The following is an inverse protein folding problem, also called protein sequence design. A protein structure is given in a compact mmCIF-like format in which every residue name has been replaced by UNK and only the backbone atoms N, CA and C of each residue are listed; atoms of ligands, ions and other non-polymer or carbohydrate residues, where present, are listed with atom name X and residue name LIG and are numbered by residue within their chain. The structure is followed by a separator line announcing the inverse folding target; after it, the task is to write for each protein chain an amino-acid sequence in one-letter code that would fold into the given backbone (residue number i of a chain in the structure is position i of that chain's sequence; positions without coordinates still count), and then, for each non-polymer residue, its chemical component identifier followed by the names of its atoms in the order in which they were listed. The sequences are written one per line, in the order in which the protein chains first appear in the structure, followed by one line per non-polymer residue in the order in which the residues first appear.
data_IF_230308566489
#
_entry.id   IF_230308566489
#
_cell.length_a   1.000
_cell.length_b   1.000
_cell.length_c   1.000
_cell.angle_alpha   90.00
_cell.angle_beta   90.00
_cell.angle_gamma   90.00
#
_symmetry.space_group_name_H-M   'P 1'
#
loop_
_entity.id
_entity.type
_entity.pdbx_description
1 polymer ?
#
# COMPACT_ATOMS: atom_id res chain seq x y z
N UNK A 1 -9.03 11.21 -2.53
CA UNK A 1 -10.46 11.68 -2.55
C UNK A 1 -11.60 11.11 -4.08
N UNK A 2 -10.70 11.13 -5.00
CA UNK A 2 -11.14 10.59 -6.23
C UNK A 2 -11.34 9.23 -6.23
N UNK A 3 -10.25 8.12 -5.55
CA UNK A 3 -10.66 6.55 -5.80
C UNK A 3 -11.83 6.14 -4.91
N UNK A 4 -12.32 6.83 -4.05
CA UNK A 4 -13.72 6.45 -3.19
C UNK A 4 -14.85 6.97 -3.85
N UNK A 5 -14.82 8.06 -4.52
CA UNK A 5 -16.18 8.72 -5.28
C UNK A 5 -16.47 9.19 -6.90
N UNK A 6 -15.26 8.54 -7.26
CA UNK A 6 -15.47 8.78 -8.45
C UNK A 6 -16.43 8.27 -9.52
N UNK A 7 -16.72 6.54 -9.10
CA UNK A 7 -18.25 6.41 -9.66
C UNK A 7 -19.67 7.06 -9.25
N UNK A 8 -19.11 7.87 -8.51
CA UNK A 8 -20.84 8.65 -7.66
C UNK A 8 -21.14 10.12 -8.72
N UNK A 9 -22.68 9.76 -9.32
CA UNK A 9 -23.02 10.68 -9.90
C UNK A 9 -23.83 11.54 -9.06
N UNK A 10 -24.36 10.90 -7.95
CA UNK A 10 -25.57 12.26 -7.49
C UNK A 10 -25.78 11.22 -5.77
N UNK A 11 -25.66 12.25 -5.31
CA UNK A 11 -26.48 11.44 -3.94
C UNK A 11 -27.31 12.42 -3.48
N UNK A 12 -28.88 11.82 -3.33
CA UNK A 12 -30.01 12.24 -3.16
C UNK A 12 -30.37 11.66 -2.30
N UNK A 13 -31.12 13.00 -1.36
CA UNK A 13 -32.13 12.61 -0.14
C UNK A 13 -33.60 12.09 -0.49
N UNK A 14 -33.73 11.43 0.05
CA UNK A 14 -35.35 10.23 -0.11
C UNK A 14 -35.93 10.94 1.06
N UNK A 15 -35.49 11.11 2.36
CA UNK A 15 -36.18 11.11 3.38
C UNK A 15 -35.42 11.64 4.79
N UNK A 16 -35.89 11.83 5.75
CA UNK A 16 -35.34 12.23 7.26
C UNK A 16 -34.01 11.58 7.44
N UNK A 17 -33.91 9.92 6.62
CA UNK A 17 -33.50 8.51 7.19
C UNK A 17 -32.66 7.93 6.27
N UNK A 18 -33.36 8.72 4.95
CA UNK A 18 -33.03 7.68 3.91
C UNK A 18 -32.01 8.60 2.84
N UNK A 19 -30.99 8.13 1.92
CA UNK A 19 -30.23 8.38 0.84
C UNK A 19 -30.10 7.76 0.08
N UNK A 20 -29.96 7.78 -1.29
CA UNK A 20 -29.52 7.12 -2.88
C UNK A 20 -28.42 8.15 -2.55
N UNK A 21 -27.45 6.59 -2.97
CA UNK A 21 -25.86 6.94 -3.96
C UNK A 21 -26.14 6.68 -4.99
N UNK A 22 -26.61 7.39 -6.21
CA UNK A 22 -26.32 7.16 -7.54
C UNK A 22 -24.86 7.01 -7.85
N UNK A 23 -24.54 6.10 -8.51
CA UNK A 23 -23.48 5.47 -9.36
C UNK A 23 -23.58 5.51 -10.89
N UNK A 24 -22.85 5.94 -11.72
CA UNK A 24 -22.35 6.28 -13.15
C UNK A 24 -22.42 5.03 -13.96
N UNK A 25 -22.09 4.10 -13.43
CA UNK A 25 -22.34 2.45 -13.86
C UNK A 25 -22.54 1.66 -12.63
N UNK A 26 -22.90 0.42 -12.77
CA UNK A 26 -23.34 -0.53 -12.26
C UNK A 26 -22.12 -0.46 -11.01
N UNK A 27 -21.94 -0.87 -9.47
CA UNK A 27 -20.68 -0.71 -8.74
C UNK A 27 -20.83 -1.38 -7.66
N UNK A 28 -20.50 -3.19 -8.01
CA UNK A 28 -21.15 -3.87 -6.45
C UNK A 28 -20.28 -3.47 -5.22
N UNK A 29 -19.02 -3.03 -5.50
CA UNK A 29 -18.36 -2.92 -4.23
C UNK A 29 -18.46 -1.59 -3.77
N UNK A 30 -19.52 -0.85 -4.14
CA UNK A 30 -19.94 0.55 -3.46
C UNK A 30 -19.89 0.47 -1.87
N UNK A 31 -21.12 -0.68 -1.37
CA UNK A 31 -20.76 -0.60 0.17
C UNK A 31 -19.48 -1.05 1.02
N UNK A 32 -18.44 -1.36 0.11
CA UNK A 32 -16.78 -1.62 0.83
C UNK A 32 -16.36 -0.17 0.84
N UNK A 33 -16.67 0.51 -0.26
CA UNK A 33 -15.89 1.84 -0.86
C UNK A 33 -15.88 2.81 0.46
N UNK A 34 -17.87 2.82 0.85
CA UNK A 34 -18.28 4.00 1.39
C UNK A 34 -17.77 3.53 2.98
N UNK A 35 -17.53 2.11 3.27
CA UNK A 35 -17.70 1.86 4.99
C UNK A 35 -16.57 2.82 5.47
N UNK A 36 -16.09 3.32 4.79
CA UNK A 36 -14.48 4.17 5.23
C UNK A 36 -14.96 5.44 5.22
N UNK A 37 -15.84 5.73 5.13
CA UNK A 37 -16.76 6.96 4.99
C UNK A 37 -17.18 7.67 6.78
N UNK A 38 -16.67 8.43 7.53
CA UNK A 38 -16.95 9.08 8.41
C UNK A 38 -17.64 10.43 8.44
N UNK A 39 -19.06 9.54 8.84
CA UNK A 39 -20.15 10.75 8.70
C UNK A 39 -20.34 11.84 9.34
N UNK A 40 -20.10 13.06 9.05
CA UNK A 40 -20.33 14.39 9.71
C UNK A 40 -21.70 14.66 9.81
N UNK A 41 -22.25 15.54 11.35
CA UNK A 41 -22.80 16.01 11.41
C UNK A 41 -22.70 17.38 10.67
N UNK A 42 -23.87 17.81 9.71
CA UNK A 42 -23.89 19.19 8.89
C UNK A 42 -23.82 19.95 9.77
N UNK A 43 -24.80 19.93 10.92
CA UNK A 43 -25.24 21.27 11.94
C UNK A 43 -23.70 21.41 12.71
N UNK A 44 -23.13 20.61 13.38
CA UNK A 44 -21.42 21.12 13.44
C UNK A 44 -20.67 20.99 12.51
N UNK A 45 -20.91 21.08 10.95
CA UNK A 45 -19.57 21.25 10.54
C UNK A 45 -20.29 23.24 9.77
N UNK A 46 -21.27 23.22 9.73
CA UNK A 46 -22.08 24.54 9.53
C UNK A 46 -21.48 25.80 10.61
N UNK A 47 -21.99 25.21 11.97
CA UNK A 47 -21.92 26.04 12.74
C UNK A 47 -19.69 26.40 12.89
N UNK A 48 -19.00 25.73 12.63
CA UNK A 48 -17.64 25.76 12.77
C UNK A 48 -16.92 25.94 11.54
N UNK A 49 -17.68 26.52 10.76
CA UNK A 49 -16.82 26.78 9.18
C UNK A 49 -16.01 25.42 8.54
N UNK A 50 -16.51 23.99 8.88
CA UNK A 50 -15.80 23.17 8.66
C UNK A 50 -16.40 22.49 7.21
N UNK A 51 -17.11 22.98 6.58
CA UNK A 51 -18.36 22.49 5.53
C UNK A 51 -17.03 21.96 4.64
N UNK A 52 -16.20 22.62 4.13
CA UNK A 52 -15.64 22.24 3.18
C UNK A 52 -14.49 21.48 3.38
N UNK A 53 -13.58 19.94 2.88
CA UNK A 53 -12.80 19.81 3.11
C UNK A 53 -11.11 20.54 2.65
N UNK A 54 -10.08 20.40 3.84
CA UNK A 54 -9.17 21.19 3.72
C UNK A 54 -8.33 20.66 2.78
N UNK A 55 -7.35 21.20 1.92
CA UNK A 55 -5.84 20.41 1.13
C UNK A 55 -4.90 20.56 1.99
N UNK A 56 -4.47 19.45 2.69
CA UNK A 56 -3.55 19.31 3.50
C UNK A 56 -1.96 19.74 2.32
N UNK A 57 -1.84 18.95 1.84
CA UNK A 57 -0.63 19.57 0.31
C UNK A 57 -0.48 20.92 0.95
N UNK A 58 -1.62 21.72 0.86
CA UNK A 58 -1.26 23.35 1.10
C UNK A 58 -0.93 23.91 2.61
N UNK A 59 -1.12 22.67 3.25
CA UNK A 59 -1.23 23.22 4.83
C UNK A 59 -1.52 23.52 5.79
N UNK A 60 -3.21 23.85 4.82
CA UNK A 60 -4.65 24.63 5.31
C UNK A 60 -5.26 23.66 6.43
N UNK A 61 -5.42 24.63 7.33
CA UNK A 61 -6.43 23.25 8.49
C UNK A 61 -7.66 24.22 8.75
N UNK A 62 -8.39 23.98 9.04
CA UNK A 62 -9.96 23.91 9.71
C UNK A 62 -10.65 23.46 11.25
N UNK A 63 -11.09 23.89 11.09
CA UNK A 63 -11.53 23.61 13.09
C UNK A 63 -12.03 22.34 13.12
N UNK A 64 -11.78 21.09 12.13
CA UNK A 64 -12.27 19.91 11.62
C UNK A 64 -10.63 19.03 11.81
N UNK A 65 -10.05 19.71 11.63
CA UNK A 65 -8.34 19.47 11.96
C UNK A 65 -7.69 19.29 13.23
N UNK A 66 -8.35 20.03 13.95
CA UNK A 66 -7.86 19.38 15.85
C UNK A 66 -9.10 19.51 16.15
N UNK A 67 -10.26 19.22 15.95
CA UNK A 67 -11.64 18.82 16.76
C UNK A 67 -12.76 18.07 16.03
N UNK A 68 -13.16 17.14 16.77
CA UNK A 68 -13.61 16.02 16.11
C UNK A 68 -15.25 16.44 17.01
N UNK A 69 -16.83 15.32 16.12
CA UNK A 69 -17.71 15.36 16.70
C UNK A 69 -18.49 14.04 16.15
N UNK A 70 -17.66 13.23 16.61
CA UNK A 70 -18.15 11.53 16.63
C UNK A 70 -19.18 10.79 17.70
N UNK A 71 -19.53 9.92 17.09
CA UNK A 71 -20.83 9.61 17.93
C UNK A 71 -19.65 7.40 18.71
N UNK A 72 -18.58 7.60 18.47
CA UNK A 72 -17.79 6.40 18.57
C UNK A 72 -17.18 6.69 20.70
N UNK A 73 -16.81 5.52 20.95
CA UNK A 73 -17.04 4.86 22.41
C UNK A 73 -15.97 6.39 23.09
N UNK A 74 -14.81 6.81 22.43
CA UNK A 74 -14.11 7.93 22.74
C UNK A 74 -14.54 9.53 22.26
N UNK A 75 -14.50 10.38 22.79
CA UNK A 75 -14.37 11.71 22.54
C UNK A 75 -12.83 12.25 22.45
N UNK A 76 -12.59 13.11 21.52
CA UNK A 76 -11.67 13.96 21.45
C UNK A 76 -11.81 14.89 22.41
N UNK A 77 -10.61 14.90 23.10
CA UNK A 77 -10.33 15.89 24.61
C UNK A 77 -9.25 16.84 24.09
N UNK A 78 -8.38 16.96 23.77
CA UNK A 78 -7.73 17.63 22.80
C UNK A 78 -6.79 17.05 21.81
N UNK A 79 -5.67 17.52 20.77
CA UNK A 79 -5.30 17.15 19.45
C UNK A 79 -3.94 18.44 19.25
N UNK A 80 -2.80 18.41 19.29
CA UNK A 80 -1.74 19.17 18.73
C UNK A 80 -1.26 18.33 18.20
N UNK A 81 -1.12 18.48 16.54
CA UNK A 81 -0.94 18.06 15.66
C UNK A 81 0.65 17.78 15.83
N UNK A 82 1.43 16.13 15.40
CA UNK A 82 2.44 15.98 15.76
C UNK A 82 3.14 15.98 16.61
N UNK A 83 2.51 16.38 18.09
CA UNK A 83 2.60 16.32 19.25
C UNK A 83 1.86 15.43 19.90
N UNK A 84 0.86 15.13 20.14
CA UNK A 84 0.13 14.10 21.02
C UNK A 84 -1.44 14.45 20.85
N UNK A 85 -2.45 13.47 20.96
CA UNK A 85 -3.80 13.53 20.63
C UNK A 85 -4.45 12.99 22.06
N UNK A 86 -5.42 13.17 22.42
CA UNK A 86 -6.24 12.84 24.03
C UNK A 86 -7.15 12.61 23.61
N UNK A 87 -7.79 11.10 23.97
CA UNK A 87 -9.22 11.00 23.95
C UNK A 87 -9.74 10.31 25.36
N UNK A 88 -10.60 11.07 25.69
CA UNK A 88 -11.45 10.44 27.11
C UNK A 88 -12.80 9.78 26.37
N UNK A 89 -12.84 8.46 27.32
CA UNK A 89 -14.04 7.71 27.28
C UNK A 89 -15.31 8.66 26.82
N UNK A 90 -15.89 8.21 25.90
CA UNK A 90 -17.42 8.99 26.07
C UNK A 90 -18.84 8.37 26.52
N UNK A 91 -18.92 8.93 28.22
CA UNK A 91 -19.89 8.02 28.87
C UNK A 91 -21.49 8.23 28.09
N UNK A 92 -22.20 8.97 27.20
CA UNK A 92 -23.10 8.85 25.94
C UNK A 92 -22.86 8.14 24.78
N UNK A 93 -22.07 7.01 25.09
CA UNK A 93 -21.98 6.55 23.72
C UNK A 93 -22.96 4.91 23.76
N UNK A 94 -23.54 4.78 22.64
CA UNK A 94 -24.64 3.77 22.22
C UNK A 94 -24.64 2.46 22.36
N UNK A 95 -23.30 2.43 22.63
CA UNK A 95 -22.51 0.87 22.51
C UNK A 95 -22.20 0.12 24.07
N UNK A 96 -21.70 -0.88 24.17
CA UNK A 96 -21.10 -1.23 25.51
C UNK A 96 -19.61 -1.19 25.17
N UNK A 97 -18.80 -0.37 26.11
CA UNK A 97 -18.17 -0.23 26.17
C UNK A 97 -17.29 -1.76 26.57
N UNK A 98 -16.15 -2.56 25.90
CA UNK A 98 -15.65 -3.68 26.13
C UNK A 98 -14.44 -3.86 26.90
N UNK A 99 -13.80 -2.66 27.14
CA UNK A 99 -12.37 -1.86 27.98
C UNK A 99 -12.73 -1.38 28.99
N UNK A 100 -11.75 -1.17 29.82
CA UNK A 100 -11.11 -0.63 30.74
C UNK A 100 -10.73 0.40 30.82
N UNK A 101 -10.31 1.29 29.92
CA UNK A 101 -9.82 2.81 29.59
C UNK A 101 -10.65 3.57 29.87
N UNK A 102 -9.64 4.81 30.86
CA UNK A 102 -10.80 5.71 31.00
C UNK A 102 -10.55 7.17 29.91
N UNK A 103 -8.94 6.76 29.34
CA UNK A 103 -8.62 7.68 27.95
C UNK A 103 -7.37 7.20 27.34
N UNK A 104 -7.34 7.23 26.28
CA UNK A 104 -6.18 7.04 25.45
C UNK A 104 -5.52 8.18 24.80
N UNK A 105 -4.07 7.99 25.14
CA UNK A 105 -2.95 8.94 24.31
C UNK A 105 -2.28 8.18 23.55
N UNK A 106 -2.80 9.24 21.66
CA UNK A 106 -1.55 8.77 20.75
C UNK A 106 -0.85 10.15 20.71
N UNK A 107 0.80 9.31 20.99
CA UNK A 107 1.82 10.33 20.70
C UNK A 107 2.96 9.88 19.07
N UNK A 108 2.84 10.80 18.48
CA UNK A 108 3.59 10.05 17.30
C UNK A 108 5.53 10.16 17.57
N UNK A 109 6.00 9.33 17.60
CA UNK A 109 7.44 8.97 18.07
C UNK A 109 7.84 8.14 16.38
N UNK A 110 8.81 8.94 16.04
CA UNK A 110 9.19 8.84 14.57
C UNK A 110 10.52 7.44 14.69
N UNK A 111 11.45 8.01 16.06
CA UNK A 111 12.39 7.23 15.90
C UNK A 111 12.22 5.68 16.26
N UNK A 112 12.73 4.82 15.63
CA UNK A 112 12.41 3.39 16.49
C UNK A 112 12.89 3.37 17.56
N UNK A 113 14.00 3.68 17.34
CA UNK A 113 15.03 3.37 18.93
C UNK A 113 13.97 3.67 20.13
N UNK A 114 13.58 5.34 20.04
CA UNK A 114 12.78 5.67 21.07
C UNK A 114 11.85 5.34 21.17
N UNK A 115 10.78 4.88 20.54
CA UNK A 115 9.71 4.33 19.99
C UNK A 115 9.69 3.18 21.20
N UNK A 116 11.05 2.08 20.93
CA UNK A 116 10.92 1.09 21.46
C UNK A 116 11.43 1.38 23.03
N UNK A 117 12.23 2.19 23.30
CA UNK A 117 12.47 2.60 24.39
C UNK A 117 11.69 2.78 25.40
N UNK A 118 10.77 4.10 25.20
CA UNK A 118 9.31 4.45 25.27
C UNK A 118 8.25 3.08 25.89
N UNK A 119 8.28 1.99 25.43
CA UNK A 119 7.62 0.59 25.79
C UNK A 119 8.61 0.52 27.07
N UNK A 120 9.84 0.04 26.94
CA UNK A 120 10.25 -0.69 27.45
C UNK A 120 10.40 0.17 29.21
N UNK A 121 10.69 1.27 29.29
CA UNK A 121 10.54 2.32 30.41
C UNK A 121 9.21 2.61 30.72
N UNK A 122 8.35 1.93 29.79
CA UNK A 122 6.40 1.82 30.60
C UNK A 122 6.32 3.54 30.55
N UNK A 123 6.85 4.34 29.95
CA UNK A 123 6.25 5.84 28.98
C UNK A 123 4.90 5.17 27.99
N UNK A 124 5.00 4.36 27.18
CA UNK A 124 4.30 4.05 26.19
C UNK A 124 3.36 2.51 26.81
N UNK A 125 2.00 2.25 26.71
CA UNK A 125 1.49 1.20 27.01
C UNK A 125 1.32 0.02 25.96
N UNK A 126 1.49 0.88 24.48
CA UNK A 126 1.16 0.01 23.43
C UNK A 126 2.09 1.11 22.18
N UNK A 127 3.21 0.36 21.69
CA UNK A 127 3.92 0.40 20.58
C UNK A 127 3.52 0.04 19.23
N UNK A 128 3.49 0.59 18.19
CA UNK A 128 3.35 0.71 16.69
C UNK A 128 3.95 1.23 15.44
N UNK A 129 4.75 0.58 14.24
CA UNK A 129 5.38 -0.30 14.82
C UNK A 129 6.94 -0.85 15.90
N UNK A 130 6.54 -1.93 15.77
CA UNK A 130 7.95 -2.65 16.54
C UNK A 130 8.85 -2.92 15.35
N UNK A 131 10.09 -2.31 15.47
CA UNK A 131 11.27 -2.97 14.47
C UNK A 131 11.52 -4.43 14.74
N UNK A 132 11.62 -5.01 13.13
CA UNK A 132 11.46 -6.53 13.85
C UNK A 132 12.93 -6.74 14.42
N UNK A 133 13.88 -6.41 14.22
CA UNK A 133 15.39 -6.25 15.35
C UNK A 133 14.92 -6.45 16.66
N UNK A 134 14.23 -5.27 16.95
CA UNK A 134 14.05 -5.18 18.39
C UNK A 134 12.99 -6.09 19.06
N UNK A 135 12.11 -7.22 18.31
CA UNK A 135 11.11 -7.80 18.56
C UNK A 135 11.64 -9.17 19.64
N UNK A 136 12.83 -9.71 19.33
CA UNK A 136 13.43 -10.39 20.24
C UNK A 136 13.97 -9.88 22.19
N UNK A 137 13.90 -8.45 22.02
CA UNK A 137 14.55 -7.77 23.06
C UNK A 137 13.47 -7.40 23.89
N UNK A 138 11.89 -6.93 22.85
CA UNK A 138 11.14 -6.43 23.82
C UNK A 138 10.26 -8.18 24.80
N UNK A 139 10.25 -8.99 23.82
CA UNK A 139 10.13 -10.71 24.21
C UNK A 139 10.87 -11.08 25.72
N UNK A 140 12.20 -10.31 25.72
CA UNK A 140 12.73 -10.97 26.78
C UNK A 140 12.06 -10.58 28.29
N UNK A 141 10.95 -9.38 27.93
CA UNK A 141 10.93 -8.29 28.82
C UNK A 141 9.57 -9.00 29.64
N UNK A 142 9.46 -9.30 31.11
CA UNK A 142 8.62 -10.15 31.59
C UNK A 142 7.22 -9.39 31.51
N UNK A 143 6.85 -8.11 31.41
CA UNK A 143 6.25 -7.16 31.49
C UNK A 143 5.24 -6.75 29.98
N UNK A 144 6.61 -7.34 29.37
CA UNK A 144 6.06 -6.89 27.55
C UNK A 144 5.24 -8.23 26.79
N UNK A 145 4.52 -7.88 25.75
CA UNK A 145 4.30 -8.94 24.50
C UNK A 145 4.86 -8.02 23.21
N UNK A 146 4.67 -9.45 22.21
CA UNK A 146 4.27 -9.00 20.84
C UNK A 146 3.20 -9.51 20.17
N UNK A 147 2.77 -8.65 19.92
CA UNK A 147 1.47 -9.16 18.68
C UNK A 147 2.09 -8.97 17.53
N UNK A 148 2.16 -9.81 16.87
CA UNK A 148 2.00 -10.37 15.20
C UNK A 148 0.91 -10.38 14.50
N UNK A 149 0.31 -9.95 13.11
CA UNK A 149 -0.36 -10.15 12.24
C UNK A 149 -0.05 -10.21 10.88
N UNK A 150 -0.16 -10.81 9.79
CA UNK A 150 -0.23 -10.86 8.32
C UNK A 150 -1.02 -9.45 7.85
N UNK A 151 -1.10 -8.65 7.14
CA UNK A 151 -1.23 -7.18 6.80
C UNK A 151 -1.85 -7.50 5.21
N UNK A 152 -2.68 -7.03 5.25
CA UNK A 152 -3.25 -7.28 3.51
C UNK A 152 -2.63 -6.20 2.93
N UNK A 153 -1.31 -5.81 3.20
CA UNK A 153 -0.03 -4.93 1.97
C UNK A 153 0.63 -6.01 1.54
N UNK A 154 0.71 -6.13 0.15
CA UNK A 154 1.94 -6.75 -0.51
C UNK A 154 2.60 -5.48 -1.34
N UNK A 155 3.83 -5.87 -0.68
CA UNK A 155 5.38 -5.24 -1.21
C UNK A 155 5.01 -5.04 -2.68
N UNK A 156 5.91 -4.58 -3.42
CA UNK A 156 6.37 -5.09 -5.04
C UNK A 156 6.80 -4.14 -5.54
N UNK A 157 7.43 -4.44 -6.56
CA UNK A 157 8.36 -3.39 -7.43
C UNK A 157 7.59 -3.31 -8.79
N UNK A 158 8.12 -2.09 -8.97
CA UNK A 158 7.44 -1.75 -10.09
C UNK A 158 8.40 -0.68 -11.00
N UNK A 159 8.05 -1.07 -12.41
CA UNK A 159 8.78 -0.70 -13.34
C UNK A 159 8.44 0.20 -14.69
N UNK A 160 8.80 0.72 -15.10
CA UNK A 160 8.87 2.01 -16.43
C UNK A 160 8.60 1.14 -17.65
N UNK A 161 7.40 0.87 -18.23
CA UNK A 161 7.04 0.19 -19.05
C UNK A 161 6.61 1.07 -20.19
N UNK A 162 6.95 2.59 -20.05
CA UNK A 162 5.74 3.40 -21.52
C UNK A 162 7.11 3.90 -21.65
N UNK A 163 7.46 4.05 -21.37
CA UNK A 163 8.61 5.74 -22.18
C UNK A 163 9.57 5.19 -22.87
N UNK A 164 10.48 5.69 -23.60
CA UNK A 164 11.00 4.99 -25.31
C UNK A 164 12.41 5.28 -24.46
N UNK A 165 12.61 5.84 -23.28
CA UNK A 165 14.00 5.78 -22.59
C UNK A 165 13.96 6.21 -21.18
N UNK A 166 14.62 5.47 -20.12
CA UNK A 166 13.85 5.43 -18.71
C UNK A 166 14.69 6.74 -18.05
N UNK A 167 13.99 7.33 -17.37
CA UNK A 167 14.79 8.46 -16.68
C UNK A 167 16.17 9.01 -16.76
N UNK A 168 15.81 7.54 -15.46
CA UNK A 168 17.87 7.03 -14.99
C UNK A 168 18.33 5.82 -15.32
N UNK A 169 18.79 5.58 -17.25
CA UNK A 169 19.85 5.01 -17.06
C UNK A 169 20.98 4.82 -18.10
N UNK A 170 21.96 4.11 -18.19
CA UNK A 170 22.84 4.07 -18.87
C UNK A 170 22.53 4.07 -20.30
N UNK A 171 21.22 3.33 -20.52
CA UNK A 171 20.69 2.70 -21.95
C UNK A 171 20.07 3.94 -22.63
N UNK A 172 20.91 4.65 -23.84
CA UNK A 172 20.36 5.39 -23.95
C UNK A 172 18.96 5.07 -25.73
N UNK A 173 18.14 5.89 -25.82
CA UNK A 173 17.03 5.42 -26.81
C UNK A 173 16.26 4.22 -26.89
N UNK A 174 16.60 3.83 -25.54
CA UNK A 174 15.82 2.95 -26.14
C UNK A 174 15.27 2.23 -24.05
N UNK A 175 14.44 1.75 -23.69
CA UNK A 175 13.97 0.99 -22.46
C UNK A 175 13.78 -0.03 -22.65
N UNK A 176 14.69 -0.96 -21.20
CA UNK A 176 14.81 -2.14 -21.08
C UNK A 176 14.12 -2.86 -20.18
N UNK A 177 12.86 -2.11 -19.84
CA UNK A 177 11.62 -2.76 -19.16
C UNK A 177 10.68 -2.71 -20.15
N UNK A 178 10.65 -2.12 -21.02
CA UNK A 178 9.90 -2.67 -22.45
C UNK A 178 9.66 -4.26 -22.76
N UNK A 179 10.75 -4.69 -22.51
CA UNK A 179 10.98 -6.20 -23.21
C UNK A 179 11.01 -7.11 -21.61
N UNK A 180 9.82 -7.83 -22.13
CA UNK A 180 9.08 -8.44 -21.27
C UNK A 180 10.63 -9.73 -20.49
N UNK A 181 11.62 -10.00 -21.38
CA UNK A 181 12.60 -10.87 -20.80
C UNK A 181 13.58 -10.38 -19.92
N UNK A 182 13.25 -9.16 -19.60
CA UNK A 182 14.25 -8.21 -18.85
C UNK A 182 13.45 -7.97 -17.86
N UNK A 183 12.18 -8.08 -17.75
CA UNK A 183 11.37 -7.72 -16.34
C UNK A 183 11.24 -9.46 -15.64
N UNK A 184 11.34 -10.38 -16.61
CA UNK A 184 11.78 -11.70 -16.26
C UNK A 184 12.54 -11.81 -15.30
N UNK A 185 14.22 -11.57 -15.79
CA UNK A 185 15.50 -11.40 -15.66
C UNK A 185 15.76 -10.82 -14.07
N UNK A 186 14.55 -9.85 -14.17
CA UNK A 186 14.32 -8.81 -12.72
C UNK A 186 14.16 -9.71 -11.65
N UNK A 187 12.64 -10.15 -11.79
CA UNK A 187 11.98 -10.73 -11.30
C UNK A 187 13.03 -12.48 -10.83
N UNK A 188 13.73 -13.25 -11.86
CA UNK A 188 14.49 -14.65 -11.20
C UNK A 188 15.33 -13.86 -10.28
N UNK A 189 16.17 -12.95 -10.56
CA UNK A 189 17.00 -12.49 -10.03
C UNK A 189 16.76 -12.35 -8.53
N UNK A 190 15.43 -12.22 -8.14
CA UNK A 190 15.48 -11.46 -7.09
C UNK A 190 15.10 -12.97 -5.49
N UNK A 191 16.10 -12.96 -5.07
CA UNK A 191 16.05 -13.99 -3.59
C UNK A 191 14.99 -13.47 -2.75
N UNK A 192 13.41 -13.93 -2.97
CA UNK A 192 12.85 -13.82 -2.06
C UNK A 192 13.04 -14.49 -0.31
N UNK A 193 13.53 -15.61 -0.39
CA UNK A 193 13.17 -16.17 0.95
C UNK A 193 14.95 -15.48 1.69
N UNK A 194 15.60 -15.30 0.61
CA UNK A 194 16.83 -14.05 1.60
C UNK A 194 16.38 -13.13 2.24
N UNK A 195 15.01 -12.23 1.14
CA UNK A 195 14.40 -11.18 2.13
C UNK A 195 13.45 -11.71 2.87
N UNK A 196 13.22 -12.36 2.98
CA UNK A 196 12.02 -13.15 3.79
C UNK A 196 13.18 -13.45 5.47
N UNK A 197 14.06 -14.26 5.14
CA UNK A 197 14.62 -14.67 6.44
C UNK A 197 15.70 -13.87 7.19
N UNK A 198 16.24 -12.82 6.49
CA UNK A 198 17.23 -11.54 6.93
C UNK A 198 17.39 -10.53 6.88
N UNK A 199 16.12 -10.15 6.42
CA UNK A 199 15.71 -8.41 6.37
C UNK A 199 14.46 -8.96 7.40
N UNK A 200 13.21 -9.65 6.65
CA UNK A 200 11.50 -9.56 7.19
C UNK A 200 12.11 -10.67 8.41
N UNK A 201 13.02 -11.27 8.79
CA UNK A 201 13.23 -11.83 10.25
C UNK A 201 12.57 -13.37 10.38
N UNK A 202 11.57 -13.73 9.08
CA UNK A 202 10.98 -14.95 8.88
C UNK A 202 9.78 -14.62 9.42
N UNK A 203 9.06 -13.13 9.19
CA UNK A 203 7.50 -12.59 9.39
C UNK A 203 6.82 -12.34 8.38
N UNK A 204 7.65 -12.36 7.23
CA UNK A 204 6.85 -11.72 5.95
C UNK A 204 6.18 -13.28 4.75
N UNK A 205 5.66 -12.75 4.48
CA UNK A 205 4.91 -14.20 3.73
C UNK A 205 5.21 -13.76 2.61
N UNK A 206 6.12 -14.49 1.52
CA UNK A 206 6.11 -14.25 -0.03
C UNK A 206 4.92 -14.37 -0.64
N UNK A 207 4.82 -13.62 -2.18
CA UNK A 207 3.58 -13.10 -2.77
C UNK A 207 4.01 -13.58 -4.06
N UNK A 208 3.45 -14.11 -4.57
CA UNK A 208 3.19 -14.55 -6.56
C UNK A 208 2.23 -13.43 -7.02
N UNK A 209 0.62 -13.05 -6.44
CA UNK A 209 -0.02 -12.27 -6.37
C UNK A 209 0.30 -10.59 -5.74
N UNK A 210 -0.24 -9.67 -6.47
CA UNK A 210 -0.32 -8.22 -5.97
C UNK A 210 -1.03 -7.90 -4.68
N UNK A 211 -1.90 -9.22 -4.38
CA UNK A 211 -3.07 -8.92 -3.23
C UNK A 211 -2.77 -10.07 -2.33
N UNK A 212 -3.37 -10.22 -0.91
CA UNK A 212 -3.17 -11.02 0.01
C UNK A 212 -4.17 -11.92 0.06
N UNK A 213 -4.29 -13.27 0.85
CA UNK A 213 -5.21 -14.29 0.71
C UNK A 213 -6.69 -13.69 1.81
N UNK A 214 -6.79 -12.80 2.44
CA UNK A 214 -7.62 -11.92 3.28
C UNK A 214 -8.51 -11.07 1.86
N UNK A 215 -7.68 -10.65 0.85
CA UNK A 215 -8.74 -9.73 -0.08
C UNK A 215 -9.72 -10.53 -1.00
N UNK A 216 -11.02 -10.36 -1.32
CA UNK A 216 -12.06 -10.43 -2.31
C UNK A 216 -10.96 -10.46 -3.24
N UNK A 217 -11.37 -11.88 -4.16
CA UNK A 217 -10.57 -11.93 -5.37
C UNK A 217 -9.32 -12.68 -5.30
N UNK A 218 -8.68 -13.13 -4.04
CA UNK A 218 -7.29 -13.69 -3.88
C UNK A 218 -7.74 -15.41 -4.45
N UNK A 219 -6.97 -15.57 -5.50
CA UNK A 219 -7.03 -16.92 -6.45
C UNK A 219 -5.47 -17.60 -5.47
N UNK A 220 -5.15 -18.54 -4.99
CA UNK A 220 -4.09 -19.15 -4.43
C UNK A 220 -3.27 -19.92 -5.29
N UNK A 221 -4.20 -20.71 -6.58
CA UNK A 221 -3.28 -20.93 -7.44
C UNK A 221 -2.03 -20.10 -8.30
N UNK A 222 -2.84 -18.94 -8.15
CA UNK A 222 -1.78 -17.77 -9.02
C UNK A 222 -0.98 -17.29 -8.23
N UNK A 223 -1.26 -17.80 -6.58
CA UNK A 223 0.22 -17.08 -5.36
C UNK A 223 1.24 -17.70 -5.93
N UNK A 224 2.09 -17.77 -6.78
CA UNK A 224 3.09 -18.69 -6.94
C UNK A 224 4.04 -17.53 -7.66
N UNK A 225 5.10 -18.03 -7.44
CA UNK A 225 6.36 -16.54 -7.69
C UNK A 225 6.95 -17.70 -8.91
N UNK A 226 7.95 -16.91 -9.53
CA UNK A 226 8.54 -17.91 -10.21
C UNK A 226 10.34 -17.85 -9.64
N UNK A 227 10.53 -19.06 -9.88
CA UNK A 227 11.87 -19.52 -9.20
C UNK A 227 13.13 -18.31 -9.28
N UNK A 228 13.69 -18.56 -8.09
CA UNK A 228 15.13 -17.83 -7.50
C UNK A 228 15.81 -18.63 -8.97
N UNK A 229 16.53 -17.94 -10.21
CA UNK A 229 17.06 -18.11 -11.11
C UNK A 229 17.96 -17.58 -11.43
N UNK A 230 19.26 -16.99 -11.17
CA UNK A 230 20.43 -15.78 -11.61
C UNK A 230 20.61 -16.51 -12.88
N UNK A 231 21.16 -17.73 -13.40
CA UNK A 231 21.89 -17.82 -14.57
C UNK A 231 20.82 -17.70 -15.35
N UNK A 232 19.39 -18.40 -15.31
CA UNK A 232 18.48 -17.93 -16.16
C UNK A 232 17.86 -16.25 -16.49
N UNK A 233 18.45 -15.63 -15.18
CA UNK A 233 17.67 -14.12 -15.39
C UNK A 233 19.34 -13.52 -16.31
N UNK A 234 20.70 -13.88 -16.06
CA UNK A 234 21.67 -13.72 -17.19
C UNK A 234 21.12 -13.72 -18.44
N UNK A 235 20.73 -15.16 -19.11
CA UNK A 235 20.55 -15.61 -20.20
C UNK A 235 19.40 -14.56 -20.77
N UNK A 236 18.67 -14.61 -20.23
CA UNK A 236 17.33 -13.69 -20.48
C UNK A 236 17.75 -11.96 -20.95
N UNK A 237 18.63 -11.34 -20.20
CA UNK A 237 19.13 -10.49 -20.34
C UNK A 237 19.96 -10.38 -21.40
N UNK A 238 20.94 -11.48 -21.66
CA UNK A 238 21.76 -11.21 -23.12
C UNK A 238 20.76 -11.65 -24.08
N UNK A 239 19.42 -12.45 -24.56
CA UNK A 239 18.79 -12.56 -25.37
C UNK A 239 17.95 -11.02 -25.47
N UNK A 240 17.95 -10.60 -24.50
CA UNK A 240 16.96 -8.81 -24.64
C UNK A 240 18.17 -7.47 -25.43
N UNK A 241 19.28 -8.63 -25.42
CA UNK A 241 20.51 -7.24 -25.92
C UNK A 241 21.32 -6.84 -25.10
N UNK A 242 21.48 -7.50 -23.74
CA UNK A 242 22.03 -6.77 -22.60
C UNK A 242 23.20 -7.58 -21.91
N UNK A 243 23.98 -8.44 -22.69
CA UNK A 243 24.64 -9.59 -21.67
C UNK A 243 25.96 -9.23 -20.90
N UNK A 244 26.01 -7.97 -20.93
CA UNK A 244 26.93 -7.06 -19.74
C UNK A 244 25.71 -6.60 -18.98
N UNK A 245 24.45 -6.42 -18.88
CA UNK A 245 23.59 -5.73 -17.62
C UNK A 245 23.43 -4.18 -18.34
N UNK A 246 23.09 -3.55 -17.23
CA UNK A 246 22.94 -1.86 -17.50
C UNK A 246 22.64 -0.92 -16.41
N UNK A 247 22.66 0.12 -16.26
CA UNK A 247 22.26 0.97 -15.48
C UNK A 247 21.16 1.44 -15.29
N UNK A 248 20.55 1.05 -13.60
CA UNK A 248 19.03 2.04 -13.37
C UNK A 248 18.64 2.45 -12.41
N UNK A 249 18.48 3.95 -12.26
CA UNK A 249 18.13 4.21 -11.43
C UNK A 249 17.15 3.78 -11.01
N UNK A 250 16.96 3.45 -9.21
CA UNK A 250 15.30 2.78 -8.23
C UNK A 250 15.33 4.22 -7.64
N UNK A 251 13.91 4.37 -7.04
CA UNK A 251 13.56 5.05 -5.73
C UNK A 251 13.21 4.04 -4.96
N UNK A 252 13.09 4.45 -4.00
CA UNK A 252 12.66 3.50 -2.21
C UNK A 252 12.26 4.76 -1.38
N UNK A 253 11.19 4.66 -0.70
CA UNK A 253 11.11 5.20 0.13
C UNK A 253 11.58 4.51 1.66
N UNK A 254 12.15 5.37 2.62
CA UNK A 254 13.12 5.03 3.92
C UNK A 254 12.24 5.08 4.98
N UNK A 255 11.03 5.38 5.22
CA UNK A 255 9.99 5.56 6.07
C UNK A 255 8.70 5.21 5.98
N UNK A 256 8.27 4.57 5.17
CA UNK A 256 7.03 3.74 4.80
C UNK A 256 6.19 2.53 4.91
N UNK A 257 7.52 1.57 5.13
CA UNK A 257 7.34 0.39 4.48
C UNK A 257 7.93 -0.61 5.89
N UNK A 258 7.99 -2.18 6.51
CA UNK A 258 8.84 -1.98 7.24
C UNK A 258 9.78 -2.51 6.34
N UNK A 259 11.12 -2.10 7.09
CA UNK A 259 12.39 -2.31 6.48
C UNK A 259 12.59 -2.11 4.93
N UNK A 260 11.95 -0.77 4.37
CA UNK A 260 11.80 -0.55 2.70
C UNK A 260 13.25 -0.52 2.39
N UNK A 261 13.93 0.39 3.00
CA UNK A 261 15.04 1.16 2.68
C UNK A 261 16.43 -0.72 2.55
N UNK A 262 16.28 -1.41 3.32
CA UNK A 262 16.93 -2.31 3.37
C UNK A 262 16.83 -3.23 2.47
N UNK A 263 15.51 -3.89 2.06
CA UNK A 263 14.65 -4.29 1.15
C UNK A 263 15.28 -3.87 -0.21
N UNK A 264 14.95 -2.40 -0.91
CA UNK A 264 15.69 -1.73 -1.64
C UNK A 264 17.03 -2.13 -2.10
N UNK A 265 18.16 -1.96 -1.08
CA UNK A 265 19.60 -2.47 -1.22
C UNK A 265 19.77 -3.98 -0.98
N UNK A 266 18.83 -4.78 -0.55
CA UNK A 266 19.10 -6.21 -1.19
C UNK A 266 18.94 -6.14 -2.54
N UNK A 267 17.88 -5.84 -2.95
CA UNK A 267 17.42 -5.75 -4.52
C UNK A 267 18.51 -5.52 -4.89
N UNK A 268 18.79 -4.02 -5.28
CA UNK A 268 20.33 -3.89 -5.70
C UNK A 268 21.27 -4.79 -5.76
N UNK A 269 21.63 -5.37 -4.36
CA UNK A 269 22.48 -6.56 -4.56
C UNK A 269 22.48 -7.47 -5.00
N UNK A 270 21.39 -8.31 -5.50
CA UNK A 270 21.18 -8.97 -6.34
C UNK A 270 20.88 -8.98 -7.90
N UNK A 271 20.36 -8.06 -8.10
CA UNK A 271 20.74 -7.48 -9.19
C UNK A 271 21.84 -7.45 -9.84
N UNK A 272 23.05 -6.95 -9.21
CA UNK A 272 24.38 -6.96 -9.70
C UNK A 272 24.54 -7.93 -9.70
N UNK A 273 24.13 -8.95 -9.41
CA UNK A 273 24.97 -10.13 -9.21
C UNK A 273 24.65 -10.92 -10.95
N UNK A 274 23.49 -10.30 -11.15
CA UNK A 274 23.24 -10.58 -12.56
C UNK A 274 23.70 -9.84 -13.90
N UNK A 275 24.46 -8.40 -13.86
CA UNK A 275 24.97 -7.31 -14.50
C UNK A 275 23.59 -6.29 -14.44
N UNK A 276 22.97 -6.35 -13.38
CA UNK A 276 21.68 -4.81 -13.47
C UNK A 276 22.33 -4.19 -12.23
N UNK A 277 23.45 -2.82 -12.71
CA UNK A 277 23.54 -2.19 -11.82
C UNK A 277 22.26 -1.30 -11.23
N UNK A 278 21.96 -1.01 -10.07
CA UNK A 278 20.84 0.07 -9.41
C UNK A 278 21.17 1.09 -8.72
N UNK A 279 21.51 2.26 -9.16
CA UNK A 279 21.63 3.36 -8.40
C UNK A 279 20.48 3.57 -7.61
N UNK A 280 20.50 3.48 -6.45
CA UNK A 280 19.57 3.28 -5.32
C UNK A 280 19.57 4.33 -4.93
N UNK A 281 18.14 5.27 -5.00
CA UNK A 281 17.69 6.47 -4.22
C UNK A 281 16.74 6.37 -2.89
N UNK A 282 17.39 5.99 -1.93
CA UNK A 282 16.11 6.01 -0.87
C UNK A 282 15.78 7.30 0.27
N UNK A 283 14.76 7.67 0.30
CA UNK A 283 13.65 8.71 0.34
C UNK A 283 12.54 8.97 1.06
N UNK A 284 12.32 9.76 1.89
CA UNK A 284 11.44 10.04 3.03
C UNK A 284 10.46 10.16 2.11
N UNK A 285 8.79 9.18 2.58
CA UNK A 285 7.29 9.54 1.92
C UNK A 285 7.42 10.45 1.30
N UNK A 286 7.05 11.64 1.72
CA UNK A 286 6.99 12.83 1.48
C UNK A 286 7.63 13.31 0.29
N UNK A 287 9.13 12.99 -0.32
CA UNK A 287 9.49 12.79 -1.67
C UNK A 287 9.31 11.97 -2.30
N UNK A 288 9.01 10.63 -2.25
CA UNK A 288 9.02 9.19 -2.70
C UNK A 288 7.35 9.62 -3.59
N UNK A 289 6.14 9.46 -2.76
CA UNK A 289 5.14 9.84 -3.51
C UNK A 289 4.75 10.58 -4.69
N UNK A 290 5.30 12.03 -4.06
CA UNK A 290 4.88 12.76 -5.43
C UNK A 290 5.89 12.30 -6.95
N UNK A 291 6.98 11.49 -6.67
CA UNK A 291 7.56 11.20 -8.33
C UNK A 291 6.98 9.96 -8.85
N UNK A 292 6.36 8.79 -7.64
CA UNK A 292 5.18 7.53 -8.31
C UNK A 292 3.67 8.49 -8.82
N UNK A 293 3.41 8.83 -8.39
CA UNK A 293 1.72 10.03 -9.26
C UNK A 293 2.28 10.61 -10.30
N UNK A 294 3.77 11.50 -10.26
CA UNK A 294 3.57 11.80 -11.04
C UNK A 294 4.96 11.17 -12.54
N UNK A 295 4.86 10.21 -12.44
CA UNK A 295 5.37 8.69 -12.81
C UNK A 295 6.75 9.14 -13.10
N UNK A 296 7.96 9.84 -12.33
CA UNK A 296 9.02 10.05 -12.10
C UNK A 296 9.85 9.44 -11.55
N UNK A 297 9.73 8.09 -12.17
CA UNK A 297 10.19 6.91 -11.66
C UNK A 297 10.79 6.19 -12.50
N UNK A 298 11.76 5.40 -12.55
CA UNK A 298 12.53 4.02 -13.94
C UNK A 298 12.24 2.99 -13.15
N UNK A 299 12.39 2.67 -12.03
CA UNK A 299 12.45 1.46 -10.78
C UNK A 299 12.45 2.15 -9.66
N UNK A 300 11.04 1.35 -8.63
CA UNK A 300 11.03 1.67 -7.64
C UNK A 300 9.91 0.29 -6.99
N UNK A 301 10.51 0.58 -5.48
CA UNK A 301 9.34 -0.35 -4.15
C UNK A 301 8.26 0.47 -4.15
N UNK A 302 7.02 0.06 -4.11
CA UNK A 302 5.64 0.57 -3.56
C UNK A 302 5.30 -0.81 -2.69
N UNK A 303 4.28 -0.23 -1.95
CA UNK A 303 3.15 -1.70 -1.29
C UNK A 303 1.78 -0.77 -1.18
N UNK A 304 1.11 -2.14 -1.59
CA UNK A 304 -1.03 -1.19 -1.73
C UNK A 304 -1.67 -2.37 -0.83
N UNK A 305 -2.08 -1.65 0.18
CA UNK A 305 -3.44 -2.07 0.71
C UNK A 305 -4.72 -1.84 0.02
N UNK A 306 -5.72 -3.05 -0.79
CA UNK A 306 -7.29 -2.85 -1.20
C UNK A 306 -7.98 -2.49 0.17
N UNK A 307 -8.41 -1.03 0.30
CA UNK A 307 -8.81 -0.75 1.51
C UNK A 307 -10.32 -0.99 1.54
N UNK A 308 -10.59 -1.50 0.28
CA UNK A 308 -12.05 -2.22 -0.10
C UNK A 308 -12.23 -3.40 0.34
N UNK A 309 -11.11 -3.91 0.48
CA UNK A 309 -10.61 -5.69 0.72
C UNK A 309 -10.99 -6.12 -0.47
N UNK A 310 -11.03 -5.91 -1.65
CA UNK A 310 -11.88 -6.55 -3.14
C UNK A 310 -10.37 -5.98 -4.03
N UNK A 311 -10.28 -7.07 -4.95
CA UNK A 311 -8.82 -7.09 -5.66
C UNK A 311 -9.15 -5.80 -6.92
N UNK A 312 -10.55 -5.63 -7.18
CA UNK A 312 -10.86 -4.54 -7.88
C UNK A 312 -9.92 -2.87 -7.88
N UNK A 313 -10.14 -3.22 -6.48
CA UNK A 313 -9.14 -1.62 -5.87
C UNK A 313 -7.54 -1.60 -6.44
N UNK A 314 -7.04 -2.93 -6.32
CA UNK A 314 -5.56 -2.95 -6.58
C UNK A 314 -5.55 -2.42 -8.66
N UNK A 315 -6.57 -3.40 -9.14
CA UNK A 315 -6.64 -3.81 -10.42
C UNK A 315 -6.81 -2.51 -10.70
N UNK A 316 -7.78 -1.07 -10.45
CA UNK A 316 -8.35 -0.14 -11.00
C UNK A 316 -7.01 0.85 -10.68
N UNK A 317 -6.63 1.13 -9.35
CA UNK A 317 -5.55 1.89 -8.49
C UNK A 317 -3.97 1.71 -8.98
N UNK A 318 -3.71 0.68 -9.22
CA UNK A 318 -2.64 0.27 -9.45
C UNK A 318 -1.90 -0.24 -10.57
N UNK A 319 -2.61 -1.49 -11.26
CA UNK A 319 -2.44 -1.89 -12.47
C UNK A 319 -3.00 -1.36 -13.69
N UNK A 320 -4.43 -1.03 -13.61
CA UNK A 320 -4.65 -0.22 -14.63
C UNK A 320 -4.28 0.48 -15.28
N UNK A 321 -4.04 0.69 -17.08
CA UNK A 321 -3.44 1.63 -17.39
C UNK A 321 -4.21 3.74 -16.95
N UNK A 322 -2.93 4.36 -17.03
CA UNK A 322 -3.04 5.60 -16.17
C UNK A 322 -4.10 6.33 -17.17
N UNK A 323 -5.12 6.86 -16.95
CA UNK A 323 -6.12 7.09 -17.84
C UNK A 323 -6.72 8.49 -16.78
N UNK A 324 -7.85 8.81 -16.96
CA UNK A 324 -8.71 9.98 -16.39
C UNK A 324 -9.10 9.20 -14.80
N UNK A 325 -9.52 10.32 -14.03
CA UNK A 325 -9.46 10.25 -12.78
C UNK A 325 -8.45 9.78 -11.99
N UNK A 326 -9.59 8.30 -11.29
CA UNK A 326 -8.35 7.70 -10.37
C UNK A 326 -7.63 6.36 -11.15
N UNK A 327 -8.09 6.00 -12.41
CA UNK A 327 -7.56 4.77 -12.80
C UNK A 327 -6.07 4.88 -13.29
N UNK A 328 -5.41 3.67 -12.53
CA UNK A 328 -3.86 3.58 -12.31
C UNK A 328 -3.48 4.47 -11.68
N UNK A 329 -3.80 5.57 -11.21
CA UNK A 329 -2.88 6.53 -10.73
C UNK A 329 -2.12 6.68 -9.53
N UNK A 330 -2.07 5.41 -9.27
CA UNK A 330 -0.95 4.66 -8.98
C UNK A 330 0.26 3.70 -9.22
N UNK A 331 -0.34 3.71 -10.74
CA UNK A 331 0.83 2.58 -11.75
C UNK A 331 1.44 3.81 -11.95
N UNK A 332 2.76 3.80 -11.12
CA UNK A 332 4.01 4.72 -11.25
C UNK A 332 4.92 4.46 -12.56
N UNK A 333 4.76 3.06 -12.90
CA UNK A 333 5.94 2.11 -13.93
C UNK A 333 4.72 2.49 -15.29
N UNK A 334 3.80 2.71 -15.63
CA UNK A 334 2.55 3.09 -16.75
C UNK A 334 2.38 1.97 -17.45
N UNK A 335 2.61 0.26 -16.69
CA UNK A 335 2.19 -0.72 -17.55
C UNK A 335 0.75 -0.64 -17.88
N UNK A 336 0.92 -0.96 -18.82
CA UNK A 336 -0.64 -0.79 -20.08
C UNK A 336 -0.88 -2.22 -20.63
N UNK A 337 -2.62 -2.44 -20.01
CA UNK A 337 -2.77 -3.97 -21.08
C UNK A 337 -4.39 -3.79 -21.18
N UNK A 338 -4.72 -3.47 -22.68
CA UNK A 338 -6.24 -3.08 -22.78
C UNK A 338 -6.96 -4.31 -22.48
N UNK A 339 -6.90 -5.31 -22.13
CA UNK A 339 -7.40 -6.56 -21.80
C UNK A 339 -7.91 -6.76 -20.20
N UNK A 340 -6.55 -6.07 -19.40
CA UNK A 340 -6.67 -6.01 -18.11
C UNK A 340 -7.31 -4.82 -17.35
N UNK A 341 -7.65 -3.55 -18.46
CA UNK A 341 -8.31 -2.55 -18.12
C UNK A 341 -9.94 -2.71 -18.38
N UNK A 342 -10.29 -3.60 -19.56
CA UNK A 342 -11.65 -3.79 -19.67
C UNK A 342 -12.33 -4.58 -18.57
N UNK A 343 -11.51 -5.93 -18.25
CA UNK A 343 -11.75 -6.73 -17.20
C UNK A 343 -12.03 -5.83 -16.22
N UNK A 344 -10.90 -5.13 -15.55
CA UNK A 344 -11.52 -4.41 -14.52
C UNK A 344 -12.33 -3.35 -14.26
N UNK A 345 -12.76 -2.80 -15.61
CA UNK A 345 -14.35 -1.92 -16.00
C UNK A 345 -15.57 -3.41 -15.22
N UNK A 346 -15.86 -4.28 -16.18
CA UNK A 346 -16.58 -5.24 -16.03
C UNK A 346 -16.59 -6.09 -14.30
N UNK A 347 -15.83 -6.17 -13.88
CA UNK A 347 -15.42 -6.86 -12.50
C UNK A 347 -15.85 -5.58 -11.80
N UNK A 348 -15.75 -4.20 -11.69
CA UNK A 348 -16.59 -3.42 -10.95
C UNK A 348 -18.46 -3.31 -10.99
N UNK A 349 -18.69 -3.88 -12.35
CA UNK A 349 -19.90 -3.89 -12.56
C UNK A 349 -20.71 -5.71 -12.96
N UNK A 350 -20.09 -6.75 -12.17
CA UNK A 350 -20.42 -8.10 -12.12
C UNK A 350 -20.97 -8.24 -10.81
N UNK A 351 -22.17 -8.83 -10.46
CA UNK A 351 -22.76 -8.88 -9.31
C UNK A 351 -22.86 -10.61 -9.51
N UNK A 352 -22.51 -11.12 -10.57
CA UNK A 352 -22.42 -12.69 -10.16
C UNK A 352 -21.15 -13.35 -9.42
N UNK A 353 -20.94 -13.66 -8.51
CA UNK A 353 -19.48 -13.66 -7.65
C UNK A 353 -18.72 -14.87 -8.67
N UNK A 354 -19.02 -15.99 -8.92
CA UNK A 354 -18.31 -16.87 -9.81
C UNK A 354 -17.88 -16.24 -11.16
N UNK A 355 -18.79 -15.21 -11.87
CA UNK A 355 -18.40 -14.91 -13.53
C UNK A 355 -17.11 -13.78 -12.69
N UNK A 356 -17.31 -13.01 -11.64
CA UNK A 356 -16.63 -12.04 -10.79
C UNK A 356 -15.14 -12.23 -10.79
N UNK A 357 -15.20 -13.60 -9.72
CA UNK A 357 -14.10 -13.98 -9.56
C UNK A 357 -13.06 -14.82 -10.86
N UNK A 358 -13.97 -15.08 -12.04
CA UNK A 358 -13.34 -15.94 -13.17
C UNK A 358 -12.84 -14.54 -13.90
N UNK A 359 -13.18 -13.51 -14.14
CA UNK A 359 -12.84 -12.48 -14.77
C UNK A 359 -11.44 -11.58 -13.75
N UNK A 360 -11.20 -11.45 -12.15
CA UNK A 360 -10.52 -11.13 -11.55
C UNK A 360 -9.30 -12.29 -12.06
N UNK A 361 -9.49 -13.37 -11.72
CA UNK A 361 -8.27 -14.48 -12.10
C UNK A 361 -7.58 -14.52 -13.76
N UNK A 362 -8.84 -14.09 -14.67
CA UNK A 362 -7.83 -13.58 -15.83
C UNK A 362 -7.36 -12.45 -16.21
N UNK A 363 -7.28 -11.44 -15.22
CA UNK A 363 -7.02 -10.17 -14.86
C UNK A 363 -5.52 -10.31 -14.50
N UNK A 364 -5.34 -11.03 -13.23
CA UNK A 364 -4.02 -11.55 -12.79
C UNK A 364 -3.26 -12.14 -13.83
N UNK A 365 -4.15 -13.38 -13.93
CA UNK A 365 -3.14 -14.22 -14.64
C UNK A 365 -2.37 -13.42 -15.86
N UNK A 366 -3.02 -12.50 -16.44
CA UNK A 366 -2.28 -11.70 -17.58
C UNK A 366 -1.48 -10.57 -16.91
N UNK A 367 -1.60 -10.38 -16.01
CA UNK A 367 -0.81 -9.15 -15.49
C UNK A 367 0.69 -10.09 -14.98
N UNK A 368 0.54 -10.83 -14.71
CA UNK A 368 1.64 -12.11 -14.20
C UNK A 368 2.36 -12.69 -15.58
N UNK A 369 1.50 -13.00 -16.60
CA UNK A 369 1.88 -13.17 -17.86
C UNK A 369 2.99 -12.14 -18.49
N UNK A 370 2.81 -10.83 -18.43
CA UNK A 370 3.09 -9.83 -18.88
C UNK A 370 4.37 -9.19 -17.86
N UNK A 371 4.48 -9.68 -16.49
CA UNK A 371 5.27 -8.90 -15.26
C UNK A 371 5.06 -7.72 -15.11
N UNK A 372 4.19 -7.81 -15.36
CA UNK A 372 3.61 -5.73 -14.77
C UNK A 372 4.20 -5.47 -14.10
N UNK A 373 4.03 -5.83 -12.64
CA UNK A 373 4.72 -5.77 -11.56
C UNK A 373 5.48 -6.96 -11.04
N UNK A 374 6.43 -6.73 -9.91
CA UNK A 374 6.92 -7.95 -9.26
C UNK A 374 6.19 -8.14 -7.58
N UNK A 375 6.01 -9.03 -7.40
CA UNK A 375 5.40 -8.79 -6.00
C UNK A 375 6.20 -9.60 -5.20
N UNK A 376 6.68 -9.31 -4.74
CA UNK A 376 7.79 -9.73 -3.00
C UNK A 376 7.12 -10.21 -1.89
N UNK A 377 6.21 -9.45 -1.07
CA UNK A 377 5.58 -10.21 0.06
C UNK A 377 4.48 -9.55 0.62
N UNK A 378 3.46 -10.13 1.29
CA UNK A 378 2.64 -9.54 2.01
C UNK A 378 3.65 -8.63 3.49
N UNK A 379 3.44 -7.83 3.79
CA UNK A 379 4.03 -6.95 5.00
C UNK A 379 3.52 -7.95 6.66
N UNK A 380 3.90 -7.92 7.25
CA UNK A 380 3.47 -8.31 9.08
C UNK A 380 3.10 -7.21 9.25
N UNK A 381 2.16 -7.03 10.78
CA UNK A 381 2.08 -5.81 11.40
C UNK A 381 2.69 -6.23 12.84
N UNK A 382 3.54 -5.96 13.54
CA UNK A 382 4.44 -5.96 14.53
C UNK A 382 3.74 -4.77 16.19
N UNK A 383 2.56 -4.96 16.77
CA UNK A 383 2.73 -4.44 17.89
C UNK A 383 3.71 -4.77 19.05
N UNK A 384 4.11 -3.98 19.42
CA UNK A 384 4.76 -4.25 21.14
C UNK A 384 3.91 -3.47 22.41
N UNK A 385 3.37 -4.58 23.34
CA UNK A 385 2.59 -4.14 24.64
C UNK A 385 2.85 -4.19 25.92
N UNK A 386 2.94 -4.04 26.88
CA UNK A 386 2.19 -4.29 28.21
C UNK A 386 1.49 -5.48 28.60
N UNK A 387 1.63 -6.13 29.04
CA UNK A 387 0.91 -7.48 29.42
C UNK A 387 -0.68 -7.18 30.73
#
# INVERSE_FOLDING_TARGET
VRVYVGNIREIRKVDAHAIDIVTQEPFVILPQTVSRWYIMSKAWCEKNNAVRPVDVRKGTENYASTHANGTGPFKLESRQPGVKTVFAVNPDWWGKAEHNLSQAVFTPIGNDATRVAALISGEMDLVDPVPLQDVPRIQKSPDLKIMQSPEMRTIFLGMDQKRDELLASNVKGKNPFKDRKVRQAVYQAIDIEAIRTRIMRGVATPAGLMVAPTVVGFVPELNKRLPFDPDGARKLLAEAGYPNGFEVGMNCPNDRYVNDAEICQAVASMLAKVGVKVNLTAEPKTQFFPKVLQRNVSFYLAGWTPVSQDSHNLLFAVISTPGEGAQGQFNGGSYSNAKVDELTRKIGAESDAAKRLAMITEAFKIHQDDIGHIPLHQQPITWGMRK
#
